data_IF_672906099486
#
_entry.id   IF_672906099486
#
_cell.length_a   1.000
_cell.length_b   1.000
_cell.length_c   1.000
_cell.angle_alpha   90.00
_cell.angle_beta   90.00
_cell.angle_gamma   90.00
#
_symmetry.space_group_name_H-M   'P 1'
#
loop_
_entity.id
_entity.type
_entity.pdbx_description
1 polymer ?
#
# COMPACT_ATOMS: atom_id res chain seq x y z
N UNK A 1 29.04 26.73 3.98
CA UNK A 1 27.61 26.84 3.33
C UNK A 1 27.24 25.56 2.47
N UNK A 2 28.54 25.27 1.94
CA UNK A 2 28.13 24.25 0.62
C UNK A 2 27.48 22.59 1.38
N UNK A 3 28.36 22.00 2.64
CA UNK A 3 28.03 20.97 2.67
C UNK A 3 26.96 20.79 3.60
N UNK A 4 26.37 21.85 4.11
CA UNK A 4 24.70 21.57 4.53
C UNK A 4 23.98 21.23 3.67
N UNK A 5 23.98 21.77 2.11
CA UNK A 5 22.85 21.33 0.97
C UNK A 5 23.16 20.12 0.82
N UNK A 6 24.68 19.12 0.77
CA UNK A 6 24.82 18.08 1.01
C UNK A 6 24.11 17.12 1.86
N UNK A 7 24.44 17.40 2.98
CA UNK A 7 23.95 16.80 4.22
C UNK A 7 22.40 16.80 4.09
N UNK A 8 21.72 17.76 3.59
CA UNK A 8 20.47 17.89 3.26
C UNK A 8 19.68 16.65 1.98
N UNK A 9 20.03 16.45 1.12
CA UNK A 9 20.67 15.69 -0.30
C UNK A 9 20.53 13.84 0.26
N UNK A 10 21.56 14.57 1.18
CA UNK A 10 22.03 12.26 1.70
C UNK A 10 20.35 12.47 2.48
N UNK A 11 19.77 13.17 3.52
CA UNK A 11 18.74 12.51 3.99
C UNK A 11 17.42 12.98 3.49
N UNK A 12 17.24 13.27 2.62
CA UNK A 12 15.88 13.08 1.67
C UNK A 12 16.40 11.92 0.71
N UNK A 13 17.22 11.57 0.33
CA UNK A 13 17.71 9.92 -0.42
C UNK A 13 17.23 8.91 0.80
N UNK A 14 17.81 9.33 2.09
CA UNK A 14 17.13 7.84 2.81
C UNK A 14 16.25 8.12 3.11
N UNK A 15 15.60 9.00 3.35
CA UNK A 15 13.36 9.00 3.69
C UNK A 15 13.36 8.37 2.30
N UNK A 16 13.44 8.66 1.07
CA UNK A 16 13.07 7.51 -0.15
C UNK A 16 13.38 6.65 -0.37
N UNK A 17 13.92 5.82 0.62
CA UNK A 17 14.32 4.44 0.82
C UNK A 17 13.54 3.46 1.67
N UNK A 18 12.80 4.22 2.37
CA UNK A 18 11.39 3.55 2.66
C UNK A 18 10.60 2.94 1.35
N UNK A 19 10.45 1.80 0.97
CA UNK A 19 9.52 1.61 0.09
C UNK A 19 8.57 1.68 0.64
N UNK A 20 7.80 2.37 -0.15
CA UNK A 20 6.28 2.33 0.13
C UNK A 20 5.58 1.02 0.34
N UNK A 21 5.35 1.04 1.34
CA UNK A 21 5.32 -0.89 1.46
C UNK A 21 4.03 -1.45 0.26
N UNK A 22 4.20 -1.85 -0.47
CA UNK A 22 3.61 -2.08 -1.39
C UNK A 22 3.80 -3.41 -1.97
N UNK A 23 4.72 -4.34 -1.32
CA UNK A 23 4.91 -5.59 -1.13
C UNK A 23 3.89 -6.32 -0.87
N UNK A 24 2.98 -6.96 -0.86
CA UNK A 24 1.69 -7.72 -0.39
C UNK A 24 2.48 -8.84 0.50
N UNK A 25 3.02 -8.38 1.85
CA UNK A 25 2.94 -9.29 2.55
C UNK A 25 1.80 -10.87 2.83
N UNK A 26 1.18 -10.71 2.44
CA UNK A 26 0.15 -11.68 2.64
C UNK A 26 -0.65 -12.07 1.07
N UNK A 27 -0.51 -13.53 0.16
CA UNK A 27 -0.99 -13.93 -0.93
C UNK A 27 -2.63 -13.14 -1.16
N UNK A 28 -3.64 -13.23 0.28
CA UNK A 28 -4.78 -12.14 -0.31
C UNK A 28 -4.66 -11.18 -0.75
N UNK A 29 -3.50 -10.36 -0.26
CA UNK A 29 -3.67 -8.93 -0.46
C UNK A 29 -2.79 -8.58 -2.24
N UNK A 30 -2.04 -9.67 -2.24
CA UNK A 30 -1.61 -9.73 -3.93
C UNK A 30 -2.75 -9.82 -4.67
N UNK A 31 -3.15 -11.22 -4.88
CA UNK A 31 -4.44 -11.90 -5.66
C UNK A 31 -5.49 -10.60 -5.67
N UNK A 32 -5.75 -9.54 -4.26
CA UNK A 32 -6.95 -8.78 -4.22
C UNK A 32 -6.58 -7.42 -5.43
N UNK A 33 -5.28 -6.88 -5.28
CA UNK A 33 -4.63 -5.71 -5.99
C UNK A 33 -4.34 -6.23 -7.32
N UNK A 34 -4.79 -7.41 -7.50
CA UNK A 34 -4.87 -7.48 -8.88
C UNK A 34 -6.26 -6.74 -10.49
N UNK A 35 -6.23 -6.61 -10.86
CA UNK A 35 -7.34 -6.33 -11.87
C UNK A 35 -8.22 -4.90 -11.41
N UNK A 36 -7.83 -3.96 -10.59
CA UNK A 36 -8.49 -2.33 -10.39
C UNK A 36 -9.03 -2.95 -9.10
N UNK A 37 -9.13 -3.85 -8.41
CA UNK A 37 -9.30 -3.97 -6.92
C UNK A 37 -8.48 -3.70 -6.52
N UNK A 38 -9.25 -3.58 -4.75
CA UNK A 38 -8.45 -2.59 -3.79
C UNK A 38 -8.82 -3.35 -2.31
N UNK A 39 -7.99 -3.07 -1.55
CA UNK A 39 -8.19 -3.43 -0.30
C UNK A 39 -8.46 -2.35 0.90
N UNK A 40 -9.38 -2.57 1.67
CA UNK A 40 -9.82 -1.21 2.91
C UNK A 40 -10.48 -1.81 3.92
N UNK A 41 -10.26 -0.98 4.96
CA UNK A 41 -10.44 -1.24 6.27
C UNK A 41 -11.76 -1.55 6.42
N UNK A 42 -12.80 -1.77 6.68
CA UNK A 42 -14.19 -1.98 7.10
C UNK A 42 -15.22 -2.23 5.78
N UNK A 43 -16.42 -1.35 5.57
CA UNK A 43 -17.28 -1.95 4.21
C UNK A 43 -16.64 -0.95 2.93
N UNK A 44 -16.74 -2.32 2.03
CA UNK A 44 -16.82 -1.75 0.23
C UNK A 44 -17.50 -0.27 0.28
N UNK A 45 -17.33 0.61 -0.23
CA UNK A 45 -18.18 1.29 -0.63
C UNK A 45 -19.40 0.96 -1.68
N UNK A 46 -20.40 1.75 -1.95
CA UNK A 46 -22.17 0.67 -2.14
C UNK A 46 -21.81 0.50 -3.69
N UNK A 47 -20.92 1.12 -4.15
CA UNK A 47 -20.80 0.70 -5.59
C UNK A 47 -19.48 -0.63 -5.93
N UNK A 48 -18.67 -1.03 -4.65
CA UNK A 48 -18.18 -2.51 -4.71
C UNK A 48 -18.64 -3.04 -3.89
N UNK A 49 -18.32 -4.51 -4.30
CA UNK A 49 -18.79 -5.55 -3.66
C UNK A 49 -17.44 -6.05 -2.99
N UNK A 50 -17.56 -6.67 -1.41
CA UNK A 50 -16.22 -7.42 -0.77
C UNK A 50 -16.14 -8.83 -1.59
N UNK A 51 -15.21 -8.95 -2.65
CA UNK A 51 -14.91 -10.01 -3.29
C UNK A 51 -13.88 -11.64 -2.40
N UNK A 52 -13.62 -10.49 -1.57
CA UNK A 52 -12.54 -11.53 -0.45
C UNK A 52 -11.93 -10.77 0.62
N UNK A 53 -10.92 -10.96 1.23
CA UNK A 53 -10.42 -10.39 2.07
C UNK A 53 -8.60 -9.96 1.86
N UNK A 54 -8.16 -9.20 2.75
CA UNK A 54 -6.88 -8.80 2.29
C UNK A 54 -6.19 -8.88 4.05
N UNK A 55 -4.84 -8.47 3.85
CA UNK A 55 -3.81 -8.43 5.12
C UNK A 55 -4.55 -9.33 6.55
N UNK A 56 -4.39 -10.88 5.47
CA UNK A 56 -4.67 -12.03 6.24
C UNK A 56 -6.28 -12.21 7.01
N UNK A 57 -7.02 -11.23 6.88
CA UNK A 57 -8.44 -11.22 7.31
C UNK A 57 -8.30 -9.81 7.81
N UNK A 58 -7.39 -9.06 7.94
CA UNK A 58 -8.21 -7.55 8.33
C UNK A 58 -8.68 -6.69 7.68
N UNK A 59 -8.63 -6.93 6.66
CA UNK A 59 -9.49 -6.01 5.80
C UNK A 59 -10.14 -6.67 4.28
N UNK A 60 -11.00 -6.02 3.70
CA UNK A 60 -12.20 -6.45 2.93
C UNK A 60 -11.18 -5.87 1.45
N UNK A 61 -11.42 -6.96 0.39
CA UNK A 61 -10.67 -6.87 -0.77
C UNK A 61 -12.54 -6.68 -1.68
N UNK A 62 -12.31 -5.37 -2.20
CA UNK A 62 -13.33 -4.36 -2.61
C UNK A 62 -13.05 -4.28 -4.45
N UNK A 63 -13.95 -5.18 -5.66
CA UNK A 63 -14.16 -4.87 -6.68
C UNK A 63 -15.29 -4.38 -6.93
N UNK A 64 -15.27 -3.43 -8.15
CA UNK A 64 -16.46 -3.29 -8.89
C UNK A 64 -17.67 -4.22 -9.27
#
# INVERSE_FOLDING_TARGET
MKILYLLFAVFLLLFQATSGSADPLFADTAECRTGGKFCRVGACPPTFAVTGTCQGGTMNCCSK
#
